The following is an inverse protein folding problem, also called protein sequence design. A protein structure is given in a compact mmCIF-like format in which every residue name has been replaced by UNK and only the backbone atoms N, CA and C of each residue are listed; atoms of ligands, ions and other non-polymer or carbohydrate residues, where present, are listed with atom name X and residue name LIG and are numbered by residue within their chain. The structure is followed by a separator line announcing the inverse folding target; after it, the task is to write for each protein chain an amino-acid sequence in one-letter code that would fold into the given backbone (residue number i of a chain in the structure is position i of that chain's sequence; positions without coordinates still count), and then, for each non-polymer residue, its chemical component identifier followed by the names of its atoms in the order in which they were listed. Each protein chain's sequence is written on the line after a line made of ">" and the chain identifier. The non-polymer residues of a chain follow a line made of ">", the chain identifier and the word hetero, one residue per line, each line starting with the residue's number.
data_IF_580769761546
#
_entry.id   IF_580769761546
#
_cell.length_a   1.000
_cell.length_b   1.000
_cell.length_c   1.000
_cell.angle_alpha   90.00
_cell.angle_beta   90.00
_cell.angle_gamma   90.00
#
_symmetry.space_group_name_H-M   'P 1'
#
loop_
_entity.id
_entity.type
_entity.pdbx_description
1 polymer ?
#
# COMPACT_ATOMS: atom_id res chain seq x y z
N UNK A 1 8.68 0.46 4.88
CA UNK A 1 7.89 -0.64 6.09
C UNK A 1 6.78 -1.14 4.55
N UNK A 2 6.83 -2.43 4.66
CA UNK A 2 6.38 -3.18 3.48
C UNK A 2 4.55 -3.61 3.55
N UNK A 3 3.29 -3.65 2.86
CA UNK A 3 2.35 -3.82 2.78
C UNK A 3 2.62 -4.69 1.59
N UNK A 4 2.29 -6.10 1.55
CA UNK A 4 1.76 -7.17 0.89
C UNK A 4 0.47 -7.38 0.59
N UNK A 5 0.35 -7.93 -0.74
CA UNK A 5 -0.75 -8.93 -1.12
C UNK A 5 -1.26 -10.19 -1.45
N UNK A 6 -1.63 -11.04 -1.40
CA UNK A 6 -1.70 -12.30 -1.95
C UNK A 6 -2.90 -12.42 -3.21
N UNK A 7 -2.40 -12.77 -4.26
CA UNK A 7 -3.28 -13.01 -5.22
C UNK A 7 -2.77 -13.86 -6.21
N UNK A 8 -4.24 -14.51 -6.66
CA UNK A 8 -3.70 -16.12 -7.45
C UNK A 8 -2.50 -16.85 -6.80
N UNK A 9 -2.53 -16.93 -5.41
CA UNK A 9 -1.05 -17.83 -4.70
C UNK A 9 -0.12 -17.49 -4.98
N UNK A 10 0.06 -15.88 -5.43
CA UNK A 10 1.27 -15.40 -5.80
C UNK A 10 1.70 -14.51 -4.59
N UNK A 11 2.42 -14.19 -3.78
CA UNK A 11 2.46 -12.79 -3.07
C UNK A 11 3.46 -11.53 -4.08
N UNK A 12 2.56 -10.68 -3.69
CA UNK A 12 2.49 -9.21 -3.92
C UNK A 12 3.36 -8.08 -3.28
N UNK A 13 4.38 -7.19 -3.46
CA UNK A 13 4.49 -6.09 -2.64
C UNK A 13 3.22 -5.21 -3.29
N UNK A 14 3.22 -4.24 -2.22
CA UNK A 14 2.27 -3.09 -2.99
C UNK A 14 3.43 -1.56 -3.49
N UNK A 15 3.34 -1.53 -3.94
CA UNK A 15 4.20 -0.49 -4.77
C UNK A 15 3.55 0.83 -4.56
N UNK A 16 2.47 1.04 -4.97
CA UNK A 16 1.91 2.27 -4.40
C UNK A 16 0.58 2.23 -4.51
N UNK A 17 -0.42 3.30 -4.13
CA UNK A 17 -1.74 3.35 -3.80
C UNK A 17 -2.30 4.91 -4.00
N UNK A 18 -3.57 4.64 -4.50
CA UNK A 18 -4.03 5.43 -5.57
C UNK A 18 -4.53 6.96 -4.53
N UNK A 19 -5.32 6.29 -3.11
CA UNK A 19 -5.67 6.76 -2.03
C UNK A 19 -4.60 6.28 -1.04
N UNK A 20 -4.22 7.54 -0.13
CA UNK A 20 -3.08 7.60 1.04
C UNK A 20 -2.88 5.96 1.18
N UNK A 21 -3.95 5.35 1.72
CA UNK A 21 -4.01 4.24 2.71
C UNK A 21 -5.61 3.22 2.21
N UNK A 22 -5.00 2.16 1.54
CA UNK A 22 -5.93 1.23 1.79
C UNK A 22 -6.66 1.21 3.20
N UNK A 23 -5.43 0.94 4.37
CA UNK A 23 -6.34 1.02 5.98
C UNK A 23 -5.21 1.53 6.45
N UNK A 24 -5.59 2.50 7.44
CA UNK A 24 -5.10 2.78 8.32
C UNK A 24 -5.51 2.69 10.30
N UNK A 25 -4.37 2.47 11.10
CA UNK A 25 -4.53 1.75 12.13
C UNK A 25 -5.78 2.65 12.93
N UNK A 26 -5.69 3.94 12.69
CA UNK A 26 -6.98 4.42 13.44
C UNK A 26 -8.18 4.55 13.10
N UNK A 27 -8.65 3.51 11.51
CA UNK A 27 -10.12 3.15 11.63
C UNK A 27 -10.33 1.81 12.59
N UNK A 28 -9.49 1.24 13.27
CA UNK A 28 -9.67 0.55 13.96
C UNK A 28 -9.49 0.54 15.69
N UNK A 29 -9.22 2.26 15.66
CA UNK A 29 -8.87 2.61 17.29
C UNK A 29 -8.02 2.53 18.19
N UNK A 30 -6.88 1.77 17.11
CA UNK A 30 -5.62 1.76 17.66
C UNK A 30 -4.32 2.95 18.18
N UNK A 31 -5.45 4.03 17.75
CA UNK A 31 -4.21 5.18 17.61
C UNK A 31 -5.22 6.19 17.94
N UNK A 32 -5.00 7.16 18.82
CA UNK A 32 -5.87 8.30 19.28
C UNK A 32 -5.50 9.34 17.94
N UNK A 33 -6.62 10.15 17.95
CA UNK A 33 -7.07 11.14 16.67
C UNK A 33 -5.88 12.53 17.32
N UNK A 34 -6.07 12.58 18.18
CA UNK A 34 -5.45 13.33 19.23
C UNK A 34 -4.59 13.63 19.14
N UNK A 35 -2.86 12.77 19.08
CA UNK A 35 -1.83 13.13 18.96
C UNK A 35 -1.42 13.81 17.19
N UNK A 36 -0.58 15.20 17.76
CA UNK A 36 -0.16 16.20 16.63
C UNK A 36 -0.16 15.33 15.67
N UNK A 37 0.61 13.85 15.77
CA UNK A 37 0.97 13.21 15.01
C UNK A 37 0.29 11.79 14.57
N UNK A 38 -0.32 11.77 12.96
CA UNK A 38 -1.07 10.45 12.23
C UNK A 38 0.23 9.54 11.69
N UNK A 39 1.51 10.35 12.14
CA UNK A 39 2.67 9.24 11.52
C UNK A 39 2.61 8.00 12.98
N UNK A 40 2.35 7.00 12.49
CA UNK A 40 2.79 5.58 12.99
C UNK A 40 3.42 4.55 12.13
N UNK A 41 3.98 3.48 12.29
CA UNK A 41 4.97 2.91 11.70
C UNK A 41 3.59 1.81 11.73
N UNK A 42 3.21 1.31 10.46
CA UNK A 42 2.37 0.13 9.92
C UNK A 42 2.71 -0.70 9.26
N UNK A 43 2.31 -2.23 8.67
CA UNK A 43 2.32 -3.13 7.81
C UNK A 43 1.22 -3.74 7.73
N UNK A 44 0.22 -3.78 6.53
CA UNK A 44 -0.94 -4.80 6.34
C UNK A 44 -0.39 -5.19 5.31
N UNK A 45 -1.00 -7.08 5.87
CA UNK A 45 -0.73 -8.01 4.74
C UNK A 45 -2.58 -8.20 4.34
N UNK A 46 -2.92 -8.57 3.23
CA UNK A 46 -3.81 -8.52 2.02
C UNK A 46 -4.39 -9.78 1.58
N UNK A 47 -5.23 -10.33 1.03
CA UNK A 47 -5.71 -11.47 -0.13
C UNK A 47 -6.40 -11.14 -0.45
N UNK A 48 -6.44 -10.70 -2.04
CA UNK A 48 -7.21 -10.66 -3.11
C UNK A 48 -7.93 -12.09 -3.57
N UNK A 49 -9.39 -12.67 -2.87
CA UNK A 49 -10.16 -13.94 -2.79
C UNK A 49 -11.66 -13.63 -3.10
N UNK A 50 -12.00 -14.35 -4.29
CA UNK A 50 -13.40 -14.00 -4.86
C UNK A 50 -13.95 -12.79 -5.35
N UNK A 51 -12.64 -12.00 -5.85
CA UNK A 51 -12.46 -10.46 -6.15
C UNK A 51 -12.73 -9.66 -5.06
N UNK A 52 -12.66 -9.88 -3.62
CA UNK A 52 -12.50 -9.54 -2.52
C UNK A 52 -11.32 -9.37 -2.10
N UNK A 53 -11.17 -7.59 -1.75
CA UNK A 53 -9.50 -7.14 -1.07
C UNK A 53 -9.97 -7.13 0.51
N UNK A 54 -9.21 -8.02 1.10
CA UNK A 54 -9.16 -9.10 2.54
C UNK A 54 -7.96 -8.13 3.51
N UNK A 55 -8.51 -7.83 4.34
CA UNK A 55 -7.30 -7.55 5.25
C UNK A 55 -6.88 -8.81 6.52
N UNK A 56 -5.73 -9.30 6.45
CA UNK A 56 -5.51 -10.37 7.26
C UNK A 56 -4.51 -9.85 8.17
N UNK A 57 -3.93 -9.20 8.29
CA UNK A 57 -2.96 -8.84 8.99
C UNK A 57 -2.69 -7.31 9.17
N UNK A 58 -2.62 -6.62 10.42
CA UNK A 58 -2.17 -5.45 10.68
C UNK A 58 -1.04 -5.36 11.76
N UNK A 59 0.26 -4.76 11.66
CA UNK A 59 1.18 -4.60 12.25
C UNK A 59 1.80 -3.39 12.42
N UNK A 60 1.27 -2.91 13.79
CA UNK A 60 2.10 -1.18 14.79
C UNK A 60 3.40 -1.39 14.63
N UNK A 61 4.15 -0.61 14.43
CA UNK A 61 5.35 -0.52 15.44
C UNK A 61 5.00 0.38 15.90
N UNK A 62 6.22 0.47 17.37
CA UNK A 62 6.12 1.65 18.24
C UNK A 62 7.61 2.04 17.79
N UNK A 63 7.73 3.41 17.35
CA UNK A 63 8.89 3.90 16.97
C UNK A 63 9.41 4.39 18.34
N UNK A 64 9.27 4.62 19.61
CA UNK A 64 9.61 4.72 20.75
C UNK A 64 9.88 3.70 21.54
N UNK A 65 11.69 3.89 21.31
CA UNK A 65 12.71 2.98 22.52
C UNK A 65 12.37 3.84 23.55
N UNK A 66 11.35 3.06 25.04
CA UNK A 66 11.37 3.35 26.32
C UNK A 66 12.22 3.27 26.88
N UNK A 67 13.48 4.36 27.26
CA UNK A 67 13.81 4.49 28.63
C UNK A 67 13.67 4.44 30.04
N UNK A 68 13.31 3.26 30.06
CA UNK A 68 12.68 3.30 31.90
C UNK A 68 14.20 2.56 32.41
N UNK A 69 14.97 3.92 33.62
CA UNK A 69 15.72 3.54 34.39
C UNK A 69 16.98 3.15 33.76
N UNK A 70 17.49 3.50 32.46
CA UNK A 70 18.49 3.26 31.85
C UNK A 70 18.19 2.00 31.17
N UNK A 71 17.46 1.37 31.17
CA UNK A 71 17.16 -0.03 30.47
C UNK A 71 16.56 0.81 28.84
N UNK A 72 17.11 0.19 27.78
CA UNK A 72 16.63 0.70 26.85
C UNK A 72 15.67 -0.53 26.19
N UNK A 73 14.35 -0.50 26.55
CA UNK A 73 13.34 -1.41 25.89
C UNK A 73 13.10 -1.09 24.65
N UNK A 74 13.51 -2.22 23.51
CA UNK A 74 12.51 -2.05 21.91
C UNK A 74 12.19 -1.97 21.57
N UNK A 75 11.42 -1.04 20.67
CA UNK A 75 9.98 -1.19 20.34
C UNK A 75 9.19 -2.53 20.53
N UNK A 76 7.96 -2.30 20.65
CA UNK A 76 7.16 -3.48 20.55
C UNK A 76 6.20 -3.18 19.19
N UNK A 77 6.46 -4.25 18.31
CA UNK A 77 5.34 -4.44 17.40
C UNK A 77 4.10 -4.87 18.11
N UNK A 78 2.93 -4.25 17.42
CA UNK A 78 1.74 -5.03 18.26
C UNK A 78 1.28 -5.56 16.71
N UNK A 79 0.91 -7.10 16.71
CA UNK A 79 0.38 -7.75 15.73
C UNK A 79 -0.96 -7.99 16.06
N UNK A 80 -2.09 -7.59 14.94
CA UNK A 80 -3.43 -7.61 14.92
C UNK A 80 -3.63 -8.75 13.81
N UNK A 81 -4.36 -9.68 14.31
CA UNK A 81 -5.04 -10.88 13.13
C UNK A 81 -6.42 -10.71 12.86
N UNK A 82 -6.78 -10.39 11.26
CA UNK A 82 -7.71 -10.42 11.04
C UNK A 82 -8.80 -11.81 10.27
N UNK A 83 -9.38 -12.15 10.37
CA UNK A 83 -9.85 -13.10 9.85
C UNK A 83 -10.31 -13.03 8.42
N UNK A 84 -9.79 -12.28 7.71
CA UNK A 84 -10.43 -12.40 6.25
C UNK A 84 -11.20 -10.66 6.17
N UNK A 85 -10.93 -9.94 7.06
CA UNK A 85 -11.43 -8.97 6.82
C UNK A 85 -11.56 -8.29 6.11
N UNK A 86 -13.21 -7.89 5.15
CA UNK A 86 -13.39 -6.91 4.10
C UNK A 86 -12.96 -5.39 4.27
N UNK A 87 -12.58 -5.02 3.39
CA UNK A 87 -11.94 -3.27 3.42
C UNK A 87 -13.63 -2.73 2.45
N UNK A 88 -13.33 -1.73 2.45
CA UNK A 88 -14.22 -0.87 1.64
C UNK A 88 -13.12 0.39 0.82
N UNK A 89 -12.13 -0.68 -0.01
CA UNK A 89 -11.25 0.34 -0.33
C UNK A 89 -11.78 0.72 -1.95
N UNK A 90 -11.49 2.14 -2.32
CA UNK A 90 -11.91 2.75 -3.92
C UNK A 90 -10.65 2.85 -4.38
N UNK A 91 -10.19 2.73 -5.58
CA UNK A 91 -9.24 2.98 -5.82
C UNK A 91 -8.15 2.18 -7.29
N UNK A 92 -6.89 2.76 -6.97
CA UNK A 92 -5.82 1.31 -7.85
C UNK A 92 -5.13 1.39 -7.13
N UNK A 93 -4.88 -0.14 -6.74
CA UNK A 93 -3.62 -0.62 -5.86
C UNK A 93 -2.41 -1.06 -7.25
N UNK A 94 -1.22 -0.58 -7.14
CA UNK A 94 -0.03 -0.95 -7.83
C UNK A 94 0.74 -2.25 -7.06
N UNK A 95 0.80 -3.32 -7.76
CA UNK A 95 1.61 -4.07 -7.19
C UNK A 95 2.53 -4.59 -8.18
N UNK A 96 3.77 -5.37 -7.18
CA UNK A 96 4.99 -5.99 -7.83
C UNK A 96 5.39 -7.11 -7.42
N UNK A 97 5.83 -8.73 -8.28
CA UNK A 97 6.28 -9.54 -7.79
C UNK A 97 7.82 -9.84 -8.54
N UNK A 98 8.32 -10.75 -7.97
CA UNK A 98 9.85 -11.37 -8.30
C UNK A 98 10.54 -9.75 -9.21
N UNK A 99 11.81 -9.29 -7.77
CA UNK A 99 12.37 -8.24 -8.35
C UNK A 99 13.53 -8.99 -9.21
N UNK A 100 13.53 -8.28 -9.84
CA UNK A 100 14.73 -9.00 -10.86
C UNK A 100 16.02 -8.20 -11.13
N UNK A 101 16.01 -6.56 -10.80
CA UNK A 101 17.18 -6.17 -10.55
C UNK A 101 16.38 -4.24 -10.28
N UNK A 102 16.85 -4.30 -8.78
CA UNK A 102 17.19 -2.84 -7.99
C UNK A 102 17.87 -1.76 -9.11
N UNK A 103 16.58 -0.76 -9.58
CA UNK A 103 16.27 0.14 -10.02
C UNK A 103 15.77 1.22 -9.07
N UNK A 104 16.51 2.49 -9.18
CA UNK A 104 16.39 3.41 -8.23
C UNK A 104 16.06 4.86 -8.82
N UNK A 105 14.60 5.22 -8.78
CA UNK A 105 14.23 6.27 -9.55
C UNK A 105 13.90 7.69 -8.00
N UNK A 106 14.22 7.15 -7.58
CA UNK A 106 14.22 7.97 -5.76
C UNK A 106 15.39 7.35 -5.12
N UNK A 107 15.85 8.13 -3.86
CA UNK A 107 16.90 7.34 -3.21
C UNK A 107 16.01 6.43 -2.05
N UNK A 108 15.16 6.57 -1.91
CA UNK A 108 14.40 5.32 -1.09
C UNK A 108 13.57 4.74 -1.45
N UNK A 109 13.03 4.79 -2.77
CA UNK A 109 12.36 3.53 -3.36
C UNK A 109 12.85 2.84 -4.53
N UNK A 110 12.68 1.80 -4.41
CA UNK A 110 12.73 0.67 -5.73
C UNK A 110 11.68 1.38 -6.80
N UNK A 111 11.93 1.68 -7.77
CA UNK A 111 11.37 2.07 -9.17
C UNK A 111 10.15 0.79 -9.86
N UNK A 112 9.19 0.90 -10.13
CA UNK A 112 8.64 -0.14 -10.54
C UNK A 112 8.93 -1.27 -11.83
N UNK A 113 9.79 -0.34 -12.53
CA UNK A 113 10.25 -1.03 -13.64
C UNK A 113 11.54 -2.31 -13.40
N UNK A 114 11.44 -2.36 -11.34
CA UNK A 114 12.25 -3.14 -10.96
C UNK A 114 12.11 -4.93 -10.81
N UNK A 115 10.58 -5.05 -10.55
CA UNK A 115 9.80 -5.99 -10.79
C UNK A 115 9.61 -6.37 -11.92
N UNK A 116 9.42 -8.09 -12.14
CA UNK A 116 9.32 -8.84 -13.36
C UNK A 116 7.70 -8.50 -13.68
N UNK A 117 6.75 -8.99 -12.69
CA UNK A 117 5.22 -8.87 -12.82
C UNK A 117 5.04 -7.38 -11.87
N UNK A 118 3.81 -6.17 -12.72
CA UNK A 118 3.45 -5.25 -12.33
C UNK A 118 2.15 -5.31 -13.07
N UNK A 119 1.36 -5.31 -12.05
CA UNK A 119 -0.31 -5.01 -11.59
C UNK A 119 -0.79 -4.03 -11.83
N UNK A 120 -1.61 -2.98 -12.02
CA UNK A 120 -2.81 -2.32 -11.66
C UNK A 120 -4.16 -2.93 -11.18
N UNK A 121 -4.52 -3.07 -9.71
CA UNK A 121 -5.88 -3.29 -9.34
C UNK A 121 -6.96 -2.68 -9.28
N UNK A 122 -8.12 -2.37 -9.83
CA UNK A 122 -8.94 -1.64 -9.56
C UNK A 122 -9.78 -1.94 -8.50
N UNK A 123 -10.46 -1.14 -7.62
CA UNK A 123 -11.19 -1.56 -6.61
C UNK A 123 -12.30 -0.54 -6.42
N UNK A 124 -13.42 -0.63 -6.13
CA UNK A 124 -14.69 -0.36 -5.82
C UNK A 124 -15.21 -1.21 -5.32
N UNK A 125 -15.69 -0.67 -3.60
CA UNK A 125 -15.76 -0.51 -2.50
C UNK A 125 -15.19 -2.17 -2.34
N UNK A 126 -13.97 -2.25 -2.08
CA UNK A 126 -13.49 -3.50 -1.97
C UNK A 126 -13.12 -4.88 -2.92
N UNK A 127 -14.16 -4.31 -3.89
CA UNK A 127 -14.32 -5.52 -4.80
C UNK A 127 -13.53 -4.73 -6.32
N UNK A 128 -12.84 -6.19 -6.67
CA UNK A 128 -11.82 -5.70 -7.88
C UNK A 128 -12.90 -5.83 -9.16
N UNK A 129 -12.91 -4.76 -9.40
CA UNK A 129 -13.42 -4.26 -11.02
C UNK A 129 -12.77 -4.63 -12.26
N UNK A 130 -11.29 -4.23 -12.31
CA UNK A 130 -10.55 -4.50 -13.06
C UNK A 130 -8.95 -5.06 -12.76
N UNK A 131 -8.12 -5.68 -13.98
CA UNK A 131 -6.71 -5.79 -13.65
C UNK A 131 -5.95 -5.25 -15.11
N UNK A 132 -4.99 -4.56 -14.50
CA UNK A 132 -4.35 -4.35 -15.87
C UNK A 132 -2.64 -4.40 -15.53
N UNK A 133 -2.52 -5.42 -16.41
CA UNK A 133 -1.08 -5.55 -16.42
C UNK A 133 -0.40 -5.05 -17.27
N UNK A 134 0.83 -3.95 -16.30
CA UNK A 134 1.61 -3.12 -16.70
C UNK A 134 2.96 -3.89 -17.02
N UNK A 135 3.47 -4.91 -17.01
CA UNK A 135 4.88 -5.82 -16.93
C UNK A 135 5.40 -5.67 -18.39
N UNK A 136 4.89 -5.36 -19.44
CA UNK A 136 5.11 -5.25 -20.82
C UNK A 136 5.64 -3.89 -20.68
N UNK A 137 5.08 -2.85 -20.20
CA UNK A 137 5.64 -1.32 -19.87
C UNK A 137 7.15 -1.22 -19.40
N UNK A 138 7.02 -2.45 -18.09
CA UNK A 138 7.84 -2.23 -17.21
C UNK A 138 9.57 -2.94 -18.00
N UNK A 139 8.95 -4.35 -18.79
CA UNK A 139 9.95 -4.97 -19.52
C UNK A 139 10.31 -3.65 -20.86
N UNK A 140 9.87 -2.99 -21.34
CA UNK A 140 10.55 -1.98 -22.31
C UNK A 140 11.32 -0.75 -21.47
N UNK A 141 11.10 -0.32 -20.01
CA UNK A 141 11.73 0.39 -19.61
C UNK A 141 13.47 -0.44 -19.65
N UNK A 142 13.29 -1.49 -18.64
CA UNK A 142 14.63 -2.27 -18.75
C UNK A 142 15.37 -2.92 -19.83
N UNK A 143 14.73 -3.03 -20.73
CA UNK A 143 15.34 -3.22 -22.37
C UNK A 143 16.02 -1.61 -22.48
N UNK A 144 15.71 -0.95 -22.40
CA UNK A 144 16.12 0.83 -23.11
C UNK A 144 17.39 1.18 -22.08
N UNK A 145 17.18 0.63 -20.57
CA UNK A 145 18.05 0.71 -19.97
C UNK A 145 19.44 -0.41 -19.90
N UNK A 146 19.11 -1.57 -20.41
CA UNK A 146 20.36 -2.67 -20.99
C UNK A 146 20.77 -2.25 -21.96
N UNK A 147 20.07 -1.88 -23.09
CA UNK A 147 20.85 -1.81 -24.23
C UNK A 147 21.79 -0.08 -24.28
N UNK A 148 21.29 0.37 -23.00
CA UNK A 148 22.36 1.72 -23.18
C UNK A 148 21.55 2.64 -23.80
N UNK A 149 20.06 2.85 -24.36
CA UNK A 149 19.64 3.56 -24.85
C UNK A 149 18.78 4.55 -24.13
N UNK A 150 19.26 4.33 -23.01
CA UNK A 150 18.94 5.54 -21.76
C UNK A 150 19.64 5.44 -20.73
N UNK A 151 19.96 6.02 -19.57
CA UNK A 151 20.93 6.01 -18.35
C UNK A 151 20.06 6.57 -17.20
N UNK A 152 20.11 6.29 -16.39
CA UNK A 152 19.18 6.48 -14.45
C UNK A 152 20.09 7.70 -14.46
N UNK A 153 21.70 7.86 -14.38
CA UNK A 153 22.26 8.78 -14.42
C UNK A 153 22.01 10.29 -15.09
N UNK A 154 21.35 10.41 -16.21
CA UNK A 154 20.70 11.96 -16.80
C UNK A 154 19.78 11.99 -16.52
N UNK A 155 19.58 13.25 -15.99
CA UNK A 155 18.33 13.76 -16.13
C UNK A 155 16.82 13.55 -16.95
N UNK A 156 17.63 14.21 -18.19
CA UNK A 156 16.58 14.04 -19.36
C UNK A 156 16.10 12.63 -19.73
N UNK A 157 16.53 11.87 -19.42
CA UNK A 157 16.26 10.46 -19.37
C UNK A 157 15.26 9.68 -18.41
N UNK A 158 15.72 10.08 -17.32
CA UNK A 158 15.09 9.74 -16.08
C UNK A 158 13.48 10.65 -15.96
N UNK A 159 13.58 12.09 -16.81
CA UNK A 159 12.06 13.00 -16.85
C UNK A 159 11.51 11.65 -18.04
N UNK A 160 12.46 11.79 -19.15
CA UNK A 160 11.06 10.79 -19.63
C UNK A 160 10.79 9.62 -19.99
N UNK A 161 11.96 8.88 -18.74
CA UNK A 161 11.07 7.63 -18.02
C UNK A 161 10.11 7.70 -17.45
N UNK A 162 9.80 8.72 -16.52
CA UNK A 162 9.04 9.11 -15.17
C UNK A 162 7.69 9.87 -16.27
N UNK A 163 7.77 10.59 -17.23
CA UNK A 163 6.95 10.39 -18.63
C UNK A 163 6.18 9.76 -18.97
N UNK A 164 7.20 8.47 -19.33
CA UNK A 164 6.28 7.42 -19.75
C UNK A 164 5.67 6.51 -18.90
N UNK A 165 5.95 6.47 -17.42
CA UNK A 165 5.61 5.54 -16.25
C UNK A 165 4.13 6.55 -15.98
N UNK A 166 3.92 7.66 -15.72
CA UNK A 166 2.80 8.68 -15.80
C UNK A 166 1.77 8.30 -17.01
N UNK A 167 2.26 8.07 -17.93
CA UNK A 167 1.03 8.07 -19.39
C UNK A 167 0.91 6.46 -19.30
N UNK A 168 1.58 5.18 -18.72
CA UNK A 168 0.63 3.81 -18.64
C UNK A 168 0.19 3.33 -17.46
N UNK A 169 -0.19 4.04 -16.16
CA UNK A 169 -0.80 3.57 -15.49
C UNK A 169 -1.80 4.35 -15.52
N UNK A 170 -3.13 4.04 -14.81
CA UNK A 170 -4.34 4.26 -14.79
C UNK A 170 -4.22 5.23 -13.24
N UNK A 171 -3.74 4.30 -12.50
CA UNK A 171 -4.11 5.17 -11.13
C UNK A 171 -2.95 6.46 -10.99
N UNK A 172 -4.01 6.97 -10.42
CA UNK A 172 -3.33 8.96 -9.88
C UNK A 172 -2.79 8.34 -8.53
N UNK A 173 -1.19 8.21 -8.55
CA UNK A 173 -0.82 7.93 -6.92
C UNK A 173 0.12 9.44 -7.16
N UNK A 174 -0.50 10.48 -6.80
CA UNK A 174 0.15 11.34 -6.35
C UNK A 174 -0.15 11.59 -5.13
N UNK A 175 0.47 12.00 -4.48
CA UNK A 175 0.50 12.30 -2.65
C UNK A 175 -0.53 13.01 -2.41
N UNK A 176 -1.21 12.80 -1.18
CA UNK A 176 -2.62 13.64 -0.84
C UNK A 176 -1.89 14.84 -0.34
N UNK A 177 -2.55 16.16 -1.31
CA UNK A 177 -1.49 17.55 -1.27
C UNK A 177 -1.77 18.28 0.08
N UNK A 178 -2.87 18.24 0.74
CA UNK A 178 -3.40 18.76 1.76
C UNK A 178 -3.93 17.09 3.21
N UNK A 179 -3.46 17.66 4.22
CA UNK A 179 -3.61 17.24 5.41
C UNK A 179 -4.71 16.95 6.34
N UNK A 180 -5.81 18.01 5.89
CA UNK A 180 -7.54 17.99 5.55
C UNK A 180 -8.33 16.84 5.55
N UNK A 181 -7.58 16.50 4.09
CA UNK A 181 -7.98 15.85 3.08
C UNK A 181 -8.18 14.01 3.80
N UNK A 182 -6.81 14.36 4.38
CA UNK A 182 -6.14 12.79 4.98
C UNK A 182 -6.85 12.82 6.23
N UNK A 183 -7.46 13.52 6.94
CA UNK A 183 -8.11 13.23 8.43
C UNK A 183 -9.68 12.89 7.78
N UNK A 184 -9.82 13.69 6.47
CA UNK A 184 -11.51 13.47 6.32
C UNK A 184 -11.36 11.71 6.03
N UNK A 185 -10.11 11.23 5.09
CA UNK A 185 -10.42 9.79 4.50
C UNK A 185 -10.42 8.71 5.52
N UNK A 186 -9.55 9.51 6.51
CA UNK A 186 -9.50 8.26 8.01
C UNK A 186 -10.59 8.10 8.42
N UNK A 187 -11.58 9.34 8.58
CA UNK A 187 -12.90 9.50 9.74
C UNK A 187 -13.93 8.74 8.99
N UNK A 188 -13.89 8.83 7.43
CA UNK A 188 -15.00 7.92 6.50
C UNK A 188 -14.67 6.28 6.25
N UNK A 189 -13.46 6.24 6.30
CA UNK A 189 -12.88 4.85 6.79
C UNK A 189 -12.88 4.25 8.15
N UNK A 190 -13.01 4.82 9.22
CA UNK A 190 -13.13 4.43 10.54
C UNK A 190 -15.22 4.50 10.43
N UNK A 191 -15.76 5.38 9.96
CA UNK A 191 -17.16 4.42 10.28
C UNK A 191 -17.48 3.37 9.16
N UNK A 192 -16.94 2.76 8.33
CA UNK A 192 -17.11 1.78 7.33
C UNK A 192 -16.79 0.74 8.35
N UNK A 193 -15.58 0.79 9.20
CA UNK A 193 -15.13 -0.73 10.33
C UNK A 193 -15.92 -0.66 11.48
N UNK A 194 -16.44 0.75 11.88
CA UNK A 194 -17.35 0.95 13.38
C UNK A 194 -18.83 -0.17 12.74
N UNK A 195 -19.03 0.24 11.36
CA UNK A 195 -20.75 -0.29 11.27
C UNK A 195 -20.47 -2.11 11.24
N UNK A 196 -19.20 -2.11 10.63
CA UNK A 196 -19.03 -3.86 10.19
C UNK A 196 -18.49 -4.44 11.95
N UNK A 197 -18.25 -3.71 12.64
CA UNK A 197 -18.26 -3.97 14.34
C UNK A 197 -19.92 -4.30 14.65
N UNK A 198 -20.62 -3.19 14.80
CA UNK A 198 -21.96 -3.34 14.97
C UNK A 198 -22.35 -4.72 14.09
N UNK A 199 -22.43 -5.15 12.88
CA UNK A 199 -22.83 -6.20 12.07
C UNK A 199 -22.58 -7.15 12.88
N UNK A 200 -21.12 -7.73 12.95
CA UNK A 200 -20.78 -8.87 13.71
C UNK A 200 -21.35 -9.23 15.21
N UNK A 201 -21.59 -8.34 16.21
CA UNK A 201 -22.21 -8.25 17.52
C UNK A 201 -23.69 -8.79 17.20
N UNK A 202 -24.42 -8.20 16.10
CA UNK A 202 -25.67 -8.80 15.79
C UNK A 202 -25.63 -10.25 15.73
N UNK A 203 -24.97 -11.25 15.05
CA UNK A 203 -24.96 -11.58 13.97
C UNK A 203 -24.21 -13.16 15.16
N UNK A 204 -23.84 -12.75 16.40
CA UNK A 204 -22.64 -13.57 17.74
C UNK A 204 -23.95 -13.58 18.72
N UNK A 205 -25.66 -12.95 18.38
CA UNK A 205 -26.63 -13.31 20.03
C UNK A 205 -27.48 -13.93 19.66
N UNK A 206 -27.60 -14.40 18.25
CA UNK A 206 -28.50 -15.67 17.80
C UNK A 206 -28.04 -17.06 17.92
#
# INVERSE_FOLDING_TARGET
>A
MEHKLIYQNTEYKILEVEQEYIVHPIAFGFLPYTTASMQCSFTCEFTLKDYRLLLNRLIIGNNEAVNLGGVRLEGYAQNHEFNELKTAYNGVILIGANPIKEYYLKPDALAHFSYQKVIELVFEDGLLITTVDQSKAMLRVRKNLELKLRNLTNSRDVRCINRFMNSVFIGDYKPFHFSYNRMNYVKDMKKDYTSLALSKWINSAE
#
